data_IF_895481299832
#
_entry.id   IF_895481299832
#
_cell.length_a   1.000
_cell.length_b   1.000
_cell.length_c   1.000
_cell.angle_alpha   90.00
_cell.angle_beta   90.00
_cell.angle_gamma   90.00
#
_symmetry.space_group_name_H-M   'P 1'
#
loop_
_entity.id
_entity.type
_entity.pdbx_description
1 polymer ?
#
# COMPACT_ATOMS: atom_id res chain seq x y z
N UNK A 1 15.62 22.75 -23.53
CA UNK A 1 14.96 22.23 -23.11
C UNK A 1 15.36 21.23 -22.28
N UNK A 2 15.22 21.87 -20.74
CA UNK A 2 16.31 20.93 -19.47
C UNK A 2 14.51 20.17 -18.60
N UNK A 3 15.14 18.88 -18.79
CA UNK A 3 14.25 18.07 -18.12
C UNK A 3 14.22 18.42 -16.97
N UNK A 4 12.65 18.54 -16.02
CA UNK A 4 12.56 18.59 -14.89
C UNK A 4 13.13 18.17 -13.94
N UNK A 5 13.53 18.11 -12.76
CA UNK A 5 14.41 17.63 -12.11
C UNK A 5 13.90 16.27 -11.69
N UNK A 6 13.87 15.28 -12.01
CA UNK A 6 13.16 13.60 -11.43
C UNK A 6 13.36 13.34 -10.05
N UNK A 7 12.96 14.09 -9.39
CA UNK A 7 13.85 14.16 -7.64
C UNK A 7 12.56 14.96 -6.84
N UNK A 8 11.49 13.95 -6.85
CA UNK A 8 11.07 13.60 -5.30
C UNK A 8 9.65 13.32 -5.61
N UNK A 9 9.88 11.75 -5.97
CA UNK A 9 8.70 10.81 -5.59
C UNK A 9 8.60 10.55 -4.13
N UNK A 10 7.83 11.67 -3.16
CA UNK A 10 7.88 11.86 -1.76
C UNK A 10 7.87 10.50 -1.30
N UNK A 11 8.84 10.48 -0.34
CA UNK A 11 8.62 8.97 0.43
C UNK A 11 7.11 9.36 1.33
N UNK A 12 6.48 8.69 1.34
CA UNK A 12 5.59 8.83 2.34
C UNK A 12 5.45 9.65 3.79
N UNK A 13 4.71 10.40 3.82
CA UNK A 13 4.05 11.25 4.77
C UNK A 13 4.30 10.37 6.25
N UNK A 14 3.68 9.50 6.10
CA UNK A 14 3.38 8.29 7.17
C UNK A 14 4.83 7.28 7.31
N UNK A 15 4.76 7.42 8.82
CA UNK A 15 6.27 6.52 9.45
C UNK A 15 5.71 4.92 8.59
N UNK A 16 6.93 4.43 8.59
CA UNK A 16 6.93 3.04 8.25
C UNK A 16 6.12 1.87 9.60
N UNK A 17 6.66 2.59 10.80
CA UNK A 17 6.33 2.13 12.07
C UNK A 17 4.65 1.92 12.04
N UNK A 18 3.86 3.13 11.54
CA UNK A 18 3.03 3.73 11.90
C UNK A 18 2.12 2.62 10.91
N UNK A 19 2.84 2.20 9.83
CA UNK A 19 1.81 1.37 8.32
C UNK A 19 1.69 0.26 9.15
N UNK A 20 2.92 -0.41 9.59
CA UNK A 20 3.17 -1.93 10.16
C UNK A 20 2.40 -1.90 11.52
N UNK A 21 1.77 -1.16 12.20
CA UNK A 21 0.77 -1.16 13.29
C UNK A 21 -0.34 -1.76 12.97
N UNK A 22 -0.61 -0.41 11.82
CA UNK A 22 -1.62 -0.85 11.04
C UNK A 22 -1.96 -2.12 10.06
N UNK A 23 -1.14 -2.83 10.01
CA UNK A 23 -1.50 -3.78 8.90
C UNK A 23 0.11 -4.84 9.43
N UNK A 24 -0.27 -5.99 10.25
CA UNK A 24 0.29 -6.55 10.71
C UNK A 24 0.52 -7.91 9.83
N UNK A 25 -0.53 -8.07 9.62
CA UNK A 25 -0.87 -8.92 8.49
C UNK A 25 0.16 -9.17 7.07
N UNK A 26 1.08 -8.33 6.70
CA UNK A 26 1.64 -7.77 5.87
C UNK A 26 3.37 -8.94 6.22
N UNK A 27 3.32 -8.85 7.94
CA UNK A 27 4.60 -9.26 7.94
C UNK A 27 4.83 -10.94 7.91
N UNK A 28 4.10 -11.79 7.57
CA UNK A 28 4.56 -12.89 7.17
C UNK A 28 4.95 -13.09 5.78
N UNK A 29 5.09 -12.07 5.39
CA UNK A 29 5.83 -12.29 3.81
C UNK A 29 6.49 -11.51 3.43
N UNK A 30 7.19 -10.97 4.70
CA UNK A 30 8.63 -10.34 5.04
C UNK A 30 9.59 -11.40 4.78
N UNK A 31 10.87 -11.01 3.89
CA UNK A 31 11.98 -12.03 3.97
C UNK A 31 12.54 -11.62 5.39
N UNK A 32 12.24 -12.02 6.30
CA UNK A 32 12.62 -11.35 7.81
C UNK A 32 12.10 -10.14 8.57
N UNK A 33 12.95 -9.12 9.05
CA UNK A 33 12.31 -8.02 9.96
C UNK A 33 11.76 -6.95 8.55
N UNK A 34 10.75 -6.29 8.94
CA UNK A 34 10.47 -5.02 8.16
C UNK A 34 11.35 -4.08 8.68
N UNK A 35 12.38 -3.83 7.74
CA UNK A 35 13.14 -2.37 8.47
C UNK A 35 13.02 -1.13 7.54
N UNK A 36 12.78 -1.58 6.43
CA UNK A 36 12.98 -0.27 5.38
C UNK A 36 11.40 -0.42 4.36
N UNK A 37 11.37 0.99 3.62
CA UNK A 37 10.17 0.59 2.23
C UNK A 37 9.98 -0.46 1.22
N UNK A 38 11.78 -0.77 1.03
CA UNK A 38 11.99 -1.70 -0.27
C UNK A 38 11.27 -2.84 0.54
N UNK A 39 11.94 -3.54 1.83
CA UNK A 39 10.96 -4.29 2.68
C UNK A 39 9.40 -4.44 2.04
N UNK A 40 8.98 -3.83 2.45
CA UNK A 40 7.14 -3.37 2.32
C UNK A 40 7.23 -3.67 1.17
N UNK A 41 7.69 -2.78 -0.02
CA UNK A 41 7.60 -3.29 -1.52
C UNK A 41 7.26 -4.57 -2.10
N UNK A 42 8.83 -5.00 -1.75
CA UNK A 42 9.15 -6.66 -1.47
C UNK A 42 7.51 -7.61 -1.20
N UNK A 43 7.38 -7.11 -0.15
CA UNK A 43 6.15 -8.21 0.33
C UNK A 43 5.18 -8.06 -0.05
N UNK A 44 4.76 -6.47 -0.57
CA UNK A 44 3.42 -6.41 -0.96
C UNK A 44 3.66 -6.91 -2.84
N UNK A 45 4.71 -7.00 -2.70
CA UNK A 45 5.10 -7.56 -4.86
C UNK A 45 4.84 -8.96 -4.75
N UNK A 46 4.82 -9.73 -3.62
CA UNK A 46 4.47 -11.10 -3.19
C UNK A 46 2.85 -11.55 -3.13
N UNK A 47 2.57 -10.75 -1.90
CA UNK A 47 1.17 -11.08 -1.64
C UNK A 47 0.31 -10.69 -2.30
N UNK A 48 0.26 -9.09 -3.35
CA UNK A 48 -0.55 -9.26 -4.05
C UNK A 48 -1.00 -10.77 -5.12
N UNK A 49 -0.01 -11.67 -6.01
CA UNK A 49 -0.59 -12.37 -6.09
C UNK A 49 -1.24 -13.31 -5.55
N UNK A 50 -1.13 -13.69 -3.97
CA UNK A 50 -2.28 -14.45 -2.99
C UNK A 50 -3.64 -14.24 -2.97
N UNK A 51 -3.41 -12.39 -3.15
CA UNK A 51 -4.76 -11.63 -3.07
C UNK A 51 -5.61 -11.21 -4.66
N UNK A 52 -5.15 -12.37 -5.96
CA UNK A 52 -5.67 -11.96 -6.64
C UNK A 52 -5.21 -10.80 -8.02
N UNK A 53 -4.26 -10.00 -7.43
CA UNK A 53 -4.12 -8.78 -7.74
C UNK A 53 -3.02 -9.08 -9.10
N UNK A 54 -3.42 -8.80 -10.02
CA UNK A 54 -2.78 -8.81 -11.41
C UNK A 54 -1.45 -8.37 -11.39
N UNK A 55 -0.19 -8.72 -12.00
CA UNK A 55 0.75 -8.37 -12.33
C UNK A 55 1.11 -6.60 -12.99
N UNK A 56 -0.43 -6.91 -13.87
CA UNK A 56 0.04 -5.16 -14.24
C UNK A 56 -0.97 -4.66 -13.78
N UNK A 57 -2.10 -4.69 -12.82
CA UNK A 57 -2.38 -3.98 -11.85
C UNK A 57 -1.44 -3.66 -11.14
N UNK A 58 -0.56 -4.23 -10.53
CA UNK A 58 0.38 -3.88 -9.52
C UNK A 58 1.16 -2.98 -10.08
N UNK A 59 1.82 -3.27 -11.60
CA UNK A 59 2.75 -2.02 -12.45
C UNK A 59 2.11 -0.96 -12.55
N UNK A 60 0.75 -0.70 -12.64
CA UNK A 60 -0.11 0.24 -12.96
C UNK A 60 -0.45 1.18 -11.60
N UNK A 61 -0.37 0.47 -10.94
CA UNK A 61 -0.42 1.17 -9.19
C UNK A 61 1.23 1.60 -8.86
N UNK A 62 2.33 1.33 -9.18
CA UNK A 62 3.69 1.34 -8.73
C UNK A 62 3.89 2.82 -9.60
N UNK A 63 3.01 2.87 -10.88
CA UNK A 63 3.58 3.93 -11.94
C UNK A 63 2.91 4.83 -11.25
N UNK A 64 1.48 4.97 -10.78
CA UNK A 64 0.05 6.23 -10.69
C UNK A 64 0.50 6.68 -9.11
N UNK A 65 1.05 5.90 -8.16
CA UNK A 65 1.17 5.94 -7.08
C UNK A 65 2.61 6.50 -5.99
N UNK A 66 3.58 5.97 -7.22
CA UNK A 66 4.91 5.41 -6.55
C UNK A 66 4.55 3.88 -5.91
N UNK A 67 5.52 3.44 -5.63
CA UNK A 67 6.10 2.04 -5.00
C UNK A 67 5.58 1.67 -3.54
N UNK A 68 6.24 2.76 -2.85
CA UNK A 68 5.79 2.79 -1.48
C UNK A 68 4.43 2.60 -1.21
N UNK A 69 3.82 4.03 -1.50
CA UNK A 69 2.28 4.03 -1.32
C UNK A 69 1.49 2.96 -1.72
N UNK A 70 1.68 2.77 -3.59
CA UNK A 70 1.43 1.23 -4.00
C UNK A 70 1.16 -0.12 -2.63
N UNK A 71 2.78 -0.12 -2.08
CA UNK A 71 2.81 -0.87 -0.84
C UNK A 71 2.02 -0.57 0.22
N UNK A 72 1.89 0.56 0.38
CA UNK A 72 0.65 0.43 1.76
C UNK A 72 -0.19 0.46 1.02
N UNK A 73 -0.31 0.77 0.38
CA UNK A 73 -2.29 0.57 -0.25
C UNK A 73 -2.70 -0.97 -0.46
N UNK A 74 -1.57 -1.76 -0.83
CA UNK A 74 -1.52 -3.68 -0.85
C UNK A 74 -1.46 -4.14 0.56
N UNK A 75 -0.81 -3.85 1.62
CA UNK A 75 -0.55 -3.89 3.04
C UNK A 75 -2.52 -3.54 3.67
N UNK A 76 -2.79 -2.24 3.88
CA UNK A 76 -4.40 -1.79 4.15
C UNK A 76 -5.48 -2.89 3.34
N UNK A 77 -5.30 -2.97 2.21
CA UNK A 77 -6.32 -4.40 1.55
C UNK A 77 -5.71 -5.48 1.92
N UNK A 78 -4.59 -6.02 2.53
CA UNK A 78 -4.56 -7.20 3.19
C UNK A 78 -4.98 -7.46 4.42
N UNK A 79 -5.17 -6.43 5.09
CA UNK A 79 -5.37 -6.27 6.39
C UNK A 79 -6.94 -6.24 6.57
N UNK A 80 -7.79 -6.34 5.21
CA UNK A 80 -9.28 -6.27 5.24
C UNK A 80 -9.57 -6.87 3.74
N UNK A 81 -8.99 -7.94 3.55
CA UNK A 81 -8.81 -8.60 2.94
C UNK A 81 -10.46 -9.26 2.59
N UNK A 82 -10.91 -9.57 3.72
CA UNK A 82 -12.50 -10.89 4.05
C UNK A 82 -13.25 -9.94 3.64
N UNK A 83 -12.96 -8.30 3.35
CA UNK A 83 -13.96 -7.16 2.84
C UNK A 83 -13.98 -7.11 1.84
N UNK A 84 -13.27 -7.28 0.87
CA UNK A 84 -12.65 -6.69 -0.55
C UNK A 84 -13.32 -7.82 -1.69
N UNK A 85 -14.32 -7.41 -2.06
CA UNK A 85 -14.45 -8.74 -3.49
C UNK A 85 -13.81 -8.87 -4.23
N UNK A 86 -13.37 -7.64 -4.88
CA UNK A 86 -12.06 -8.02 -6.36
C UNK A 86 -10.89 -6.13 -5.58
N UNK A 87 -9.82 -6.90 -4.91
CA UNK A 87 -8.87 -6.56 -4.52
C UNK A 87 -8.12 -5.99 -5.46
N UNK A 88 -8.01 -6.36 -6.92
CA UNK A 88 -6.91 -6.05 -8.20
C UNK A 88 -7.93 -4.50 -9.06
N UNK A 89 -9.10 -5.00 -8.83
CA UNK A 89 -9.85 -3.94 -9.52
C UNK A 89 -9.92 -2.99 -8.17
N UNK A 90 -10.22 -3.26 -7.05
CA UNK A 90 -10.03 -1.42 -6.22
C UNK A 90 -8.55 -0.69 -6.14
N UNK A 91 -7.53 -1.79 -6.23
CA UNK A 91 -6.49 -0.95 -6.33
C UNK A 91 -6.56 -0.34 -7.24
N UNK A 92 -6.76 -0.62 -8.90
CA UNK A 92 -6.46 0.36 -10.14
C UNK A 92 -7.37 1.55 -9.68
N UNK A 93 -8.59 1.59 -8.93
CA UNK A 93 -9.47 2.72 -8.57
C UNK A 93 -9.30 3.61 -7.83
N UNK A 94 -8.18 2.77 -7.07
CA UNK A 94 -7.39 4.28 -5.91
C UNK A 94 -5.85 4.74 -6.79
N UNK A 95 -5.47 3.61 -7.50
CA UNK A 95 -4.20 4.40 -8.27
C UNK A 95 -4.72 5.44 -9.63
N UNK A 96 -5.71 5.18 -10.17
CA UNK A 96 -6.26 6.01 -10.76
C UNK A 96 -7.15 7.11 -10.26
N UNK A 97 -7.20 7.46 -8.70
CA UNK A 97 -7.60 8.64 -8.02
C UNK A 97 -6.03 9.23 -7.85
N UNK A 98 -5.31 8.01 -7.25
CA UNK A 98 -3.49 8.85 -7.13
C UNK A 98 -3.09 9.53 -8.48
N UNK A 99 -3.38 9.11 -9.35
CA UNK A 99 -2.95 9.67 -10.93
C UNK A 99 -3.75 11.55 -10.80
N UNK A 100 -4.72 11.69 -10.27
CA UNK A 100 -5.82 12.69 -10.33
C UNK A 100 -5.29 13.69 -8.74
N UNK A 101 -4.60 12.96 -8.34
CA UNK A 101 -3.86 14.03 -6.77
C UNK A 101 -5.46 13.90 -5.86
N UNK A 102 -6.15 12.61 -5.84
CA UNK A 102 -7.38 12.59 -5.24
C UNK A 102 -7.42 11.64 -4.43
N UNK A 103 -5.87 11.36 -3.94
CA UNK A 103 -5.84 9.77 -3.36
C UNK A 103 -4.72 9.84 -2.50
N UNK A 104 -4.62 9.50 -0.83
CA UNK A 104 -3.71 9.27 0.04
C UNK A 104 -3.77 7.93 0.63
N UNK A 105 -2.86 7.07 1.11
CA UNK A 105 -2.79 6.25 2.25
C UNK A 105 -3.20 6.19 3.20
N UNK A 106 -2.93 7.27 3.94
CA UNK A 106 -2.89 8.05 5.29
C UNK A 106 -4.57 7.68 5.74
N UNK A 107 -5.83 8.15 5.03
CA UNK A 107 -6.93 8.20 6.20
C UNK A 107 -7.14 6.10 5.95
N UNK A 108 -6.68 5.23 4.85
CA UNK A 108 -6.74 3.91 5.21
C UNK A 108 -5.70 3.71 6.32
N UNK A 109 -4.76 4.24 6.84
CA UNK A 109 -3.81 3.28 7.67
C UNK A 109 -4.80 3.94 8.86
N UNK A 110 -5.02 5.02 9.10
CA UNK A 110 -6.17 5.72 10.09
C UNK A 110 -7.14 5.40 10.36
N UNK A 111 -8.07 4.54 9.51
CA UNK A 111 -8.90 4.11 9.77
C UNK A 111 -8.61 2.59 10.26
N UNK A 112 -7.94 1.73 9.40
CA UNK A 112 -7.44 0.38 10.00
C UNK A 112 -7.43 0.34 11.88
N UNK A 113 -6.03 1.49 12.06
CA UNK A 113 -5.43 1.58 13.81
C UNK A 113 -7.10 2.27 14.30
N UNK A 114 -7.99 3.09 14.06
CA UNK A 114 -9.11 3.41 14.75
C UNK A 114 -9.76 2.00 14.97
N UNK A 115 -9.80 0.95 14.04
CA UNK A 115 -10.80 -0.18 14.17
C UNK A 115 -10.57 -1.03 14.99
N UNK A 116 -9.20 -1.28 14.87
CA UNK A 116 -8.45 -1.92 15.61
C UNK A 116 -8.37 -1.65 17.29
N UNK A 117 -8.63 -0.29 17.45
CA UNK A 117 -8.39 -0.16 18.49
C UNK A 117 -10.25 -0.07 19.23
N UNK A 118 -11.26 -0.40 18.26
CA UNK A 118 -12.61 -0.59 19.10
C UNK A 118 -12.94 -2.33 18.86
N UNK A 119 -11.97 -3.52 18.68
CA UNK A 119 -11.97 -4.22 18.85
C UNK A 119 -11.04 -4.87 19.20
N UNK A 120 -10.28 -4.53 20.30
CA UNK A 120 -9.69 -4.84 21.56
C UNK A 120 -10.66 -3.96 23.10
N UNK A 121 -11.67 -3.11 22.96
CA UNK A 121 -12.42 -2.33 23.83
C UNK A 121 -14.09 -3.52 24.08
#
# INVERSE_FOLDING_TARGET
MSDPPEQDRERPRIPLALVVKACPDILPYCDGELRDWRDLVTAAGFVRGMMGISPSAWEEARELMGPETAAITVACILQRFTEINSPGGYLRALAAKSALGAFSPGPMVMALLNGANRAAA
#
